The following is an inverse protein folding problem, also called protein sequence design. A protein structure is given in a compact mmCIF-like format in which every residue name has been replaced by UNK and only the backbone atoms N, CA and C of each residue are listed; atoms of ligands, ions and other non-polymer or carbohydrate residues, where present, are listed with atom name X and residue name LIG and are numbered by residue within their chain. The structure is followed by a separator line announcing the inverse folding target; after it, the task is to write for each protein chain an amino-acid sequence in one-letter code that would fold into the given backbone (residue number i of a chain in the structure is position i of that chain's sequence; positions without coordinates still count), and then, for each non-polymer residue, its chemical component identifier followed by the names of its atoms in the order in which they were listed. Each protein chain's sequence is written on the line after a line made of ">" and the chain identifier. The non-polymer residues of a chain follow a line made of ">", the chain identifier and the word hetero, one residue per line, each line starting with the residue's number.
data_IF_115297116173
#
_entry.id   IF_115297116173
#
_cell.length_a   1.000
_cell.length_b   1.000
_cell.length_c   1.000
_cell.angle_alpha   90.00
_cell.angle_beta   90.00
_cell.angle_gamma   90.00
#
_symmetry.space_group_name_H-M   'P 1'
#
loop_
_entity.id
_entity.type
_entity.pdbx_description
1 polymer ?
#
# COMPACT_ATOMS: atom_id res chain seq x y z
N UNK A 1 -22.09 14.81 28.41
CA UNK A 1 -22.38 13.76 26.80
C UNK A 1 -21.48 12.47 26.90
N UNK A 2 -22.97 11.49 26.48
CA UNK A 2 -22.58 10.45 26.29
C UNK A 2 -21.75 10.17 24.86
N UNK A 3 -20.38 8.92 25.07
CA UNK A 3 -19.54 8.87 24.13
C UNK A 3 -19.77 7.44 23.72
N UNK A 4 -20.66 7.32 22.37
CA UNK A 4 -20.71 5.99 21.92
C UNK A 4 -19.49 5.95 21.52
N UNK A 5 -18.48 4.25 21.17
CA UNK A 5 -17.38 4.24 20.88
C UNK A 5 -17.58 2.81 20.19
N UNK A 6 -17.13 2.99 18.83
CA UNK A 6 -17.23 1.09 17.89
C UNK A 6 -16.86 0.12 18.71
N UNK A 7 -17.17 -1.08 18.37
CA UNK A 7 -16.81 -2.31 19.08
C UNK A 7 -16.40 -3.43 17.91
N UNK A 8 -14.80 -3.46 18.31
CA UNK A 8 -13.97 -4.31 17.40
C UNK A 8 -14.40 -5.45 16.69
N UNK A 9 -14.05 -5.66 15.40
CA UNK A 9 -14.78 -6.93 14.70
C UNK A 9 -14.12 -8.35 15.23
N UNK A 10 -12.93 -8.00 15.71
CA UNK A 10 -12.10 -9.51 16.31
C UNK A 10 -11.41 -8.85 17.64
N UNK A 11 -11.92 -9.83 18.53
CA UNK A 11 -11.21 -9.36 20.05
C UNK A 11 -9.81 -10.69 19.87
N UNK A 12 -8.90 -10.34 20.59
CA UNK A 12 -7.78 -11.36 21.08
C UNK A 12 -8.16 -12.58 21.97
N UNK A 13 -7.19 -13.83 21.43
CA UNK A 13 -7.99 -14.73 22.00
C UNK A 13 -7.28 -15.16 23.08
N UNK A 14 -7.19 -15.34 24.51
CA UNK A 14 -6.77 -15.71 25.67
C UNK A 14 -7.17 -17.13 26.54
N UNK A 15 -6.13 -17.84 26.16
CA UNK A 15 -6.18 -19.13 26.61
C UNK A 15 -5.35 -19.27 28.43
N UNK A 16 -6.67 -19.36 28.95
CA UNK A 16 -6.04 -19.64 30.24
C UNK A 16 -6.58 -20.59 31.28
N UNK A 17 -5.37 -21.50 31.74
CA UNK A 17 -5.33 -22.65 32.67
C UNK A 17 -4.99 -22.94 33.28
N UNK A 18 -5.40 -23.96 34.45
CA UNK A 18 -4.51 -23.88 35.60
C UNK A 18 -3.58 -24.99 35.20
N UNK A 19 -1.86 -25.19 35.48
CA UNK A 19 -1.01 -26.03 34.81
C UNK A 19 -0.86 -26.84 36.22
N UNK A 20 -0.73 -26.15 37.53
CA UNK A 20 0.04 -27.04 38.62
C UNK A 20 -0.76 -26.15 39.94
N UNK A 21 -0.87 -26.45 41.19
CA UNK A 21 -0.81 -25.67 42.56
C UNK A 21 0.44 -25.30 42.79
N UNK A 22 1.85 -25.19 42.28
CA UNK A 22 2.97 -25.08 42.87
C UNK A 22 3.19 -23.54 41.46
N UNK A 23 2.60 -24.50 39.75
CA UNK A 23 3.03 -23.45 38.78
C UNK A 23 2.09 -22.46 38.29
N UNK A 24 0.77 -22.47 39.20
CA UNK A 24 -0.39 -21.48 38.96
C UNK A 24 -0.91 -21.11 37.73
N UNK A 25 -1.50 -20.20 37.45
CA UNK A 25 -2.01 -20.28 36.10
C UNK A 25 -1.28 -19.69 35.11
N UNK A 26 -1.49 -20.60 33.22
CA UNK A 26 -0.93 -20.46 32.16
C UNK A 26 -2.08 -19.15 31.78
N UNK A 27 -1.04 -17.93 30.91
CA UNK A 27 -2.66 -17.06 30.31
C UNK A 27 -1.40 -17.15 29.29
N UNK A 28 -2.03 -17.22 27.94
CA UNK A 28 -1.25 -17.30 26.55
C UNK A 28 -2.24 -16.55 25.52
N UNK A 29 -1.59 -15.86 24.68
CA UNK A 29 -2.29 -15.63 23.65
C UNK A 29 -1.41 -15.55 22.18
N UNK A 30 -1.82 -16.58 21.31
CA UNK A 30 -1.16 -17.08 20.24
C UNK A 30 -0.86 -16.13 18.67
N UNK A 31 -2.61 -15.25 18.78
CA UNK A 31 -3.00 -14.92 17.57
C UNK A 31 -2.45 -13.37 18.02
N UNK A 32 -1.69 -12.58 16.53
CA UNK A 32 -1.35 -10.99 17.06
C UNK A 32 -3.06 -10.51 16.02
N UNK A 33 -3.26 -9.24 16.58
CA UNK A 33 -3.90 -8.61 16.26
C UNK A 33 -3.61 -6.95 15.93
N UNK A 34 -3.81 -6.41 14.68
CA UNK A 34 -3.18 -5.61 14.33
C UNK A 34 -4.39 -4.56 14.28
N UNK A 35 -4.40 -2.93 14.55
CA UNK A 35 -5.06 -1.97 14.22
C UNK A 35 -4.73 -0.68 13.63
N UNK A 36 -5.19 0.03 13.27
CA UNK A 36 -4.82 1.32 13.00
C UNK A 36 -5.48 2.54 13.91
N UNK A 37 -4.72 3.27 14.33
CA UNK A 37 -5.28 4.11 14.92
C UNK A 37 -4.60 5.60 14.56
N UNK A 38 -5.70 6.88 14.32
CA UNK A 38 -5.53 8.50 14.62
C UNK A 38 -5.30 9.09 15.61
N UNK A 39 -4.30 9.47 15.81
CA UNK A 39 -3.97 10.63 17.16
C UNK A 39 -4.14 11.85 16.69
N UNK A 40 -5.39 12.61 17.06
CA UNK A 40 -5.43 13.98 17.20
C UNK A 40 -5.05 15.09 18.00
N UNK A 41 -3.66 15.43 17.91
CA UNK A 41 -3.00 16.39 18.55
C UNK A 41 -3.58 17.31 19.36
N UNK A 42 -4.43 18.16 18.65
CA UNK A 42 -5.48 18.95 19.37
C UNK A 42 -5.59 18.83 20.48
N UNK A 43 -6.27 17.46 20.44
CA UNK A 43 -7.57 16.94 21.61
C UNK A 43 -6.52 16.10 22.59
N UNK A 44 -5.46 15.51 22.20
CA UNK A 44 -4.50 14.49 22.73
C UNK A 44 -5.42 13.79 22.97
N UNK A 45 -5.74 12.93 21.50
CA UNK A 45 -6.89 11.99 21.59
C UNK A 45 -6.22 11.05 20.82
N UNK A 46 -6.67 9.58 20.85
CA UNK A 46 -6.79 8.53 19.58
C UNK A 46 -8.24 7.94 19.47
N UNK A 47 -8.07 7.54 18.14
CA UNK A 47 -9.77 7.19 17.43
C UNK A 47 -9.36 6.22 17.06
N UNK A 48 -9.51 5.05 16.74
CA UNK A 48 -9.47 3.85 15.49
C UNK A 48 -9.99 4.13 14.17
N UNK A 49 -9.12 4.34 13.17
CA UNK A 49 -9.61 4.56 11.99
C UNK A 49 -10.67 4.20 11.40
N UNK A 50 -10.99 3.16 11.74
CA UNK A 50 -12.92 2.50 11.44
C UNK A 50 -13.90 3.24 11.99
N UNK A 51 -13.39 3.84 13.67
CA UNK A 51 -14.46 4.91 14.09
C UNK A 51 -14.69 5.97 13.09
N UNK A 52 -14.08 6.80 12.45
CA UNK A 52 -13.98 7.49 11.21
C UNK A 52 -15.28 7.40 10.55
N UNK A 53 -15.77 6.08 10.12
CA UNK A 53 -17.73 6.02 9.46
C UNK A 53 -18.62 6.89 10.35
N UNK A 54 -18.53 7.01 11.47
CA UNK A 54 -19.49 7.76 12.23
C UNK A 54 -19.12 9.65 12.23
N UNK A 55 -17.49 9.82 12.06
CA UNK A 55 -17.47 10.67 12.38
C UNK A 55 -17.26 11.26 10.95
N UNK A 56 -18.37 12.13 10.12
CA UNK A 56 -17.86 12.40 9.16
C UNK A 56 -17.19 13.32 8.62
N UNK A 57 -17.23 14.44 9.63
CA UNK A 57 -16.51 15.94 9.08
C UNK A 57 -14.48 15.64 9.21
N UNK A 58 -14.32 14.55 10.48
CA UNK A 58 -12.73 13.98 10.54
C UNK A 58 -12.78 12.87 9.59
N UNK A 59 -13.29 12.25 8.76
CA UNK A 59 -13.41 11.39 7.71
C UNK A 59 -12.86 12.28 6.54
N UNK A 60 -14.03 13.63 6.14
CA UNK A 60 -13.26 14.39 4.87
C UNK A 60 -12.55 15.11 5.50
N UNK A 61 -11.71 15.08 6.84
CA UNK A 61 -10.55 16.39 6.77
C UNK A 61 -9.39 15.37 6.75
N UNK A 62 -9.59 13.96 6.86
CA UNK A 62 -8.30 13.37 6.86
C UNK A 62 -8.45 12.49 5.54
N UNK A 63 -9.28 12.51 5.16
CA UNK A 63 -9.39 12.35 3.34
C UNK A 63 -8.66 13.26 2.26
N UNK A 64 -8.66 14.69 2.79
CA UNK A 64 -7.93 16.05 2.42
C UNK A 64 -6.91 16.25 2.59
N UNK A 65 -6.23 15.83 4.01
CA UNK A 65 -4.70 15.13 4.03
C UNK A 65 -4.33 14.32 3.18
N UNK A 66 -4.77 12.76 3.04
CA UNK A 66 -4.16 11.82 2.19
C UNK A 66 -4.67 12.59 0.84
N UNK A 67 -5.03 13.40 0.47
CA UNK A 67 -5.21 14.27 -0.96
C UNK A 67 -4.15 15.37 -1.02
N UNK A 68 -3.77 15.56 0.23
CA UNK A 68 -2.60 16.48 -0.14
C UNK A 68 -1.29 16.02 -0.11
N UNK A 69 -1.15 15.03 0.62
CA UNK A 69 0.40 14.17 0.39
C UNK A 69 0.27 13.49 -0.92
N UNK A 70 -0.76 13.34 -1.30
CA UNK A 70 -0.64 12.41 -2.73
C UNK A 70 -0.34 13.94 -3.84
N UNK A 71 -0.80 14.89 -3.68
CA UNK A 71 -0.45 16.58 -4.70
C UNK A 71 0.71 16.14 -4.59
N UNK A 72 1.61 16.59 -3.51
CA UNK A 72 3.05 16.76 -2.72
C UNK A 72 3.81 15.69 -3.49
N UNK A 73 3.58 14.62 -3.82
CA UNK A 73 4.04 13.73 -4.10
C UNK A 73 4.00 13.75 -5.82
N UNK A 74 3.45 14.37 -6.44
CA UNK A 74 3.05 14.48 -7.65
C UNK A 74 4.19 15.03 -8.66
N UNK A 75 4.44 13.94 -9.97
CA UNK A 75 5.33 14.47 -10.72
C UNK A 75 6.99 14.05 -10.22
N UNK A 76 6.98 13.42 -9.38
CA UNK A 76 7.98 12.37 -9.10
C UNK A 76 9.06 13.46 -8.35
N UNK A 77 8.09 13.85 -7.00
CA UNK A 77 8.90 13.96 -6.20
C UNK A 77 9.20 13.18 -5.00
N UNK A 78 10.72 12.37 -5.31
CA UNK A 78 11.12 11.64 -4.60
C UNK A 78 11.72 12.27 -3.14
N UNK A 79 12.17 13.66 -3.10
CA UNK A 79 12.45 13.90 -1.65
C UNK A 79 11.28 13.78 -0.74
N UNK A 80 10.37 14.14 -0.79
CA UNK A 80 8.95 14.58 -0.38
C UNK A 80 7.98 13.12 -0.18
N UNK A 81 8.79 12.39 -1.00
CA UNK A 81 8.00 11.13 -0.80
C UNK A 81 8.58 10.19 -0.14
N UNK A 82 9.98 10.26 0.17
CA UNK A 82 10.79 9.86 1.27
C UNK A 82 10.67 10.38 2.45
N UNK A 83 10.23 11.51 2.65
CA UNK A 83 10.04 12.33 3.95
C UNK A 83 8.36 11.45 4.13
N UNK A 84 7.39 11.63 3.49
CA UNK A 84 5.98 11.15 4.10
C UNK A 84 6.39 9.52 4.05
N UNK A 85 7.22 8.74 4.03
CA UNK A 85 7.05 7.06 4.52
C UNK A 85 7.41 7.14 5.96
N UNK A 86 8.38 8.87 6.45
CA UNK A 86 8.27 8.86 7.70
C UNK A 86 6.97 9.33 8.92
N UNK A 87 5.76 9.18 8.08
CA UNK A 87 4.57 10.03 8.37
C UNK A 87 3.65 8.49 8.39
N UNK A 88 3.28 7.84 6.92
CA UNK A 88 2.96 6.88 6.36
C UNK A 88 3.97 5.83 6.14
N UNK A 89 3.71 4.99 7.14
CA UNK A 89 4.95 3.68 6.71
C UNK A 89 4.43 2.67 5.99
N UNK A 90 4.94 1.81 5.36
CA UNK A 90 4.46 0.44 4.41
C UNK A 90 3.10 -0.50 5.31
N UNK A 91 3.57 -0.53 6.59
CA UNK A 91 2.59 -1.61 7.21
C UNK A 91 1.37 -1.00 7.17
N UNK A 92 1.16 0.65 7.17
CA UNK A 92 0.21 1.19 7.78
C UNK A 92 -0.84 1.38 6.13
N UNK A 93 -0.08 1.13 5.24
CA UNK A 93 -0.71 1.12 3.42
C UNK A 93 -0.66 -0.41 3.51
N UNK A 94 -0.15 -1.01 3.77
CA UNK A 94 -0.82 -2.65 3.48
C UNK A 94 -2.20 -3.03 4.04
N UNK A 95 -1.87 -2.50 5.67
CA UNK A 95 -3.27 -2.93 6.23
C UNK A 95 -4.48 -1.98 6.06
N UNK A 96 -4.69 -1.01 5.30
CA UNK A 96 -5.34 -0.09 4.81
C UNK A 96 -6.21 -1.04 3.40
N UNK A 97 -5.02 -1.58 2.79
CA UNK A 97 -5.31 -2.00 1.43
C UNK A 97 -5.85 -3.82 2.23
N UNK A 98 -5.49 -4.28 2.71
CA UNK A 98 -6.24 -6.05 3.18
C UNK A 98 -7.79 -5.33 4.50
N UNK A 99 -7.71 -4.35 4.75
CA UNK A 99 -8.91 -4.77 5.77
C UNK A 99 -10.00 -4.16 4.98
N UNK A 100 -11.19 -5.26 5.09
CA UNK A 100 -12.39 -4.85 4.30
C UNK A 100 -13.35 -3.98 4.86
N UNK A 101 -13.15 -3.52 6.39
CA UNK A 101 -14.27 -2.51 6.79
C UNK A 101 -14.00 -1.13 6.81
N UNK A 102 -12.72 -0.57 6.14
CA UNK A 102 -12.16 0.74 5.59
C UNK A 102 -13.35 1.39 4.86
N UNK A 103 -13.26 3.02 4.94
CA UNK A 103 -14.42 3.92 4.79
C UNK A 103 -14.03 3.58 3.21
N UNK A 104 -14.66 3.75 1.89
CA UNK A 104 -14.54 4.39 0.62
C UNK A 104 -13.49 4.95 0.38
N UNK A 105 -14.09 6.23 1.37
CA UNK A 105 -13.05 8.12 0.81
C UNK A 105 -11.37 7.62 1.31
N UNK A 106 -11.37 6.39 2.44
CA UNK A 106 -10.00 6.51 2.93
C UNK A 106 -9.31 5.55 2.28
N UNK A 107 -10.20 4.17 2.21
CA UNK A 107 -9.82 3.03 0.72
C UNK A 107 -9.13 4.01 -0.50
N UNK A 108 -9.50 5.06 -0.96
CA UNK A 108 -9.27 5.64 -2.36
C UNK A 108 -7.94 6.56 -2.01
N UNK A 109 -8.10 7.26 -1.22
CA UNK A 109 -7.17 7.70 -1.11
C UNK A 109 -5.81 7.24 -0.51
N UNK A 110 -5.87 5.85 0.41
CA UNK A 110 -4.69 5.40 0.47
C UNK A 110 -3.54 4.82 -0.68
N UNK A 111 -4.53 4.07 -1.42
CA UNK A 111 -4.26 3.60 -3.21
C UNK A 111 -3.56 4.83 -3.87
N UNK A 112 -4.49 5.99 -3.62
CA UNK A 112 -4.30 7.21 -4.42
C UNK A 112 -2.42 7.69 -4.32
N UNK A 113 -2.18 7.51 -2.74
CA UNK A 113 -0.94 7.50 -2.13
C UNK A 113 -0.19 6.72 -2.05
N UNK A 114 -0.64 5.65 -1.88
CA UNK A 114 0.80 4.68 -2.71
C UNK A 114 1.32 4.44 -4.02
N UNK A 115 0.17 4.66 -4.91
CA UNK A 115 0.60 5.15 -6.39
C UNK A 115 1.18 6.25 -6.61
N UNK A 116 1.17 7.19 -6.08
CA UNK A 116 1.89 9.19 -6.09
C UNK A 116 3.05 8.68 -5.60
N UNK A 117 3.35 8.03 -4.27
CA UNK A 117 4.72 7.54 -3.72
C UNK A 117 5.37 6.41 -4.53
N UNK A 118 5.05 5.56 -4.75
CA UNK A 118 6.10 4.41 -5.37
C UNK A 118 6.13 4.11 -6.75
N UNK A 119 4.69 4.30 -7.19
CA UNK A 119 4.95 3.40 -8.68
C UNK A 119 4.80 5.03 -9.46
N UNK A 120 4.45 5.85 -9.70
CA UNK A 120 3.56 6.46 -10.27
C UNK A 120 4.65 7.69 -11.39
N UNK A 121 5.96 7.68 -10.68
CA UNK A 121 7.11 8.36 -11.10
C UNK A 121 8.04 7.28 -12.34
N UNK A 122 7.66 5.31 -11.74
CA UNK A 122 8.63 4.51 -13.10
C UNK A 122 7.18 4.01 -13.92
N UNK A 123 6.12 4.61 -13.67
CA UNK A 123 4.81 4.15 -14.60
C UNK A 123 4.65 5.25 -15.81
N UNK A 124 5.20 6.72 -15.25
CA UNK A 124 5.39 7.42 -15.99
C UNK A 124 6.08 7.23 -17.11
N UNK A 125 7.55 7.31 -16.52
CA UNK A 125 8.61 6.78 -17.15
C UNK A 125 8.54 5.77 -18.66
N UNK A 126 7.63 5.05 -18.03
CA UNK A 126 7.64 3.81 -19.08
C UNK A 126 6.65 4.08 -19.94
N UNK A 127 5.64 5.02 -19.50
CA UNK A 127 4.67 5.12 -20.72
C UNK A 127 5.10 6.16 -21.08
N UNK A 128 5.91 7.05 -21.41
CA UNK A 128 6.09 7.71 -22.39
C UNK A 128 7.29 7.91 -23.21
N UNK A 129 8.26 6.44 -22.84
CA UNK A 129 9.00 5.14 -23.72
C UNK A 129 8.14 4.54 -24.34
N UNK A 130 6.86 4.14 -23.97
CA UNK A 130 5.63 2.75 -24.83
C UNK A 130 5.89 3.41 -26.10
N UNK A 131 5.84 4.56 -26.41
CA UNK A 131 6.19 4.13 -28.49
C UNK A 131 7.25 4.31 -29.04
N UNK A 132 8.15 4.16 -28.44
CA UNK A 132 9.90 4.17 -28.54
C UNK A 132 9.79 2.50 -28.85
N UNK A 133 10.53 2.08 -30.49
CA UNK A 133 10.65 0.74 -30.49
C UNK A 133 12.02 0.49 -30.58
N UNK A 134 12.90 0.65 -29.61
CA UNK A 134 14.41 0.28 -29.71
C UNK A 134 14.56 -0.61 -29.23
N UNK A 135 14.72 -1.64 -30.34
CA UNK A 135 15.07 -2.95 -30.50
C UNK A 135 16.82 -3.02 -30.63
N UNK A 136 17.76 -4.05 -29.90
CA UNK A 136 18.96 -4.45 -29.89
C UNK A 136 18.91 -5.36 -31.11
N UNK A 137 20.21 -5.67 -31.48
CA UNK A 137 20.42 -7.21 -32.48
C UNK A 137 21.18 -8.08 -31.49
N UNK A 138 20.56 -8.79 -30.76
CA UNK A 138 20.89 -10.29 -30.35
C UNK A 138 20.01 -11.40 -30.10
N UNK A 139 21.17 -12.76 -30.41
CA UNK A 139 20.34 -14.18 -30.63
C UNK A 139 18.82 -14.45 -29.96
N UNK A 140 18.33 -13.84 -29.03
CA UNK A 140 17.29 -13.41 -28.38
C UNK A 140 16.44 -12.02 -29.56
N UNK A 141 16.43 -11.66 -30.34
CA UNK A 141 15.73 -10.93 -31.04
C UNK A 141 15.08 -12.14 -32.00
N UNK A 142 16.38 -12.43 -32.59
CA UNK A 142 16.10 -13.27 -33.53
C UNK A 142 15.11 -14.80 -33.02
N UNK A 143 14.47 -15.04 -32.12
CA UNK A 143 14.07 -15.75 -31.89
C UNK A 143 12.19 -15.04 -31.56
N UNK A 144 11.93 -14.10 -31.69
CA UNK A 144 10.75 -13.80 -31.37
C UNK A 144 10.49 -13.85 -32.95
N UNK A 145 9.42 -14.49 -33.21
CA UNK A 145 7.90 -15.13 -34.49
C UNK A 145 6.81 -14.34 -34.16
N UNK A 146 6.08 -13.96 -35.36
CA UNK A 146 5.18 -13.58 -35.22
C UNK A 146 3.91 -14.01 -34.38
N UNK A 147 3.99 -15.56 -35.03
CA UNK A 147 3.05 -16.34 -34.96
C UNK A 147 4.07 -17.68 -33.66
N UNK A 148 3.95 -18.50 -32.63
CA UNK A 148 4.26 -19.01 -32.07
C UNK A 148 4.11 -20.75 -32.43
N UNK A 149 3.24 -20.74 -33.02
CA UNK A 149 3.18 -22.19 -34.12
C UNK A 149 2.85 -21.69 -35.86
N UNK A 150 3.14 -23.27 -36.57
CA UNK A 150 2.57 -23.08 -37.78
C UNK A 150 1.28 -23.06 -38.29
N UNK A 151 0.49 -22.40 -37.15
CA UNK A 151 -0.84 -22.67 -37.81
C UNK A 151 -1.36 -21.20 -37.78
N UNK A 152 -0.72 -20.40 -37.30
CA UNK A 152 -0.34 -18.81 -37.90
C UNK A 152 -1.85 -18.49 -36.87
N UNK A 153 -1.85 -19.00 -35.87
CA UNK A 153 -2.98 -18.60 -34.59
C UNK A 153 -1.94 -16.96 -33.82
N UNK A 154 -2.57 -16.17 -33.89
CA UNK A 154 -1.91 -14.76 -32.99
C UNK A 154 -1.77 -15.32 -31.58
N UNK A 155 -0.22 -15.08 -30.83
CA UNK A 155 -0.38 -15.33 -29.64
C UNK A 155 -0.61 -14.81 -28.94
N UNK A 156 -0.98 -15.01 -27.14
CA UNK A 156 -1.88 -14.17 -26.19
C UNK A 156 -1.09 -12.83 -26.18
N UNK A 157 -1.51 -11.08 -25.78
CA UNK A 157 -0.67 -10.93 -25.65
C UNK A 157 -0.26 -10.68 -24.36
N UNK A 158 1.29 -9.77 -23.95
CA UNK A 158 1.86 -9.90 -23.12
C UNK A 158 2.57 -11.75 -22.35
N UNK A 159 2.38 -12.70 -23.27
CA UNK A 159 3.25 -13.64 -23.12
C UNK A 159 4.27 -13.69 -24.17
N UNK A 160 5.19 -14.04 -24.02
CA UNK A 160 6.76 -13.98 -24.73
C UNK A 160 7.84 -13.15 -24.40
N UNK A 161 8.80 -12.99 -25.26
CA UNK A 161 10.31 -12.26 -25.07
C UNK A 161 9.82 -10.62 -25.67
N UNK A 162 10.22 -10.02 -24.74
CA UNK A 162 10.09 -8.82 -25.45
C UNK A 162 11.40 -8.32 -24.81
N UNK A 163 12.09 -7.91 -26.33
CA UNK A 163 13.55 -7.48 -26.12
C UNK A 163 13.92 -5.82 -26.76
N UNK A 164 12.65 -5.40 -26.52
CA UNK A 164 12.44 -3.28 -26.33
C UNK A 164 13.27 -3.04 -25.40
N UNK A 165 14.23 -2.34 -25.65
CA UNK A 165 15.01 -1.30 -24.57
C UNK A 165 13.45 -0.41 -23.68
N UNK A 166 13.77 -0.70 -22.28
CA UNK A 166 12.86 -0.07 -21.87
C UNK A 166 13.15 0.36 -19.93
N UNK A 167 12.84 1.57 -19.74
CA UNK A 167 13.74 2.32 -18.64
C UNK A 167 13.40 1.33 -17.36
N UNK A 168 14.76 0.82 -16.72
CA UNK A 168 14.70 0.62 -15.49
C UNK A 168 14.06 1.25 -14.27
N UNK A 169 13.46 0.23 -13.28
CA UNK A 169 12.91 0.91 -11.91
C UNK A 169 14.23 0.91 -11.00
N UNK A 170 14.31 1.83 -10.49
CA UNK A 170 15.35 2.18 -9.34
C UNK A 170 14.57 2.44 -8.30
N UNK A 171 14.73 1.39 -6.86
CA UNK A 171 14.09 2.21 -5.47
C UNK A 171 15.50 2.00 -4.83
N UNK A 172 14.90 3.60 -4.03
CA UNK A 172 15.97 3.53 -3.12
C UNK A 172 15.02 3.15 -1.23
N UNK A 173 15.96 3.12 -0.44
CA UNK A 173 15.48 3.00 1.02
C UNK A 173 14.93 4.22 1.62
N UNK A 174 14.08 4.36 2.03
CA UNK A 174 13.50 5.65 3.04
C UNK A 174 14.82 5.45 4.24
N UNK A 175 15.90 6.01 4.58
CA UNK A 175 17.06 5.85 5.84
C UNK A 175 17.06 7.63 5.91
N UNK A 176 16.38 7.95 7.13
CA UNK A 176 16.03 9.34 7.67
C UNK A 176 17.38 9.16 8.98
N UNK A 177 18.11 8.18 9.23
CA UNK A 177 19.16 8.38 10.02
C UNK A 177 20.53 8.34 8.66
N UNK A 178 21.67 9.46 8.95
CA UNK A 178 22.53 9.49 7.96
C UNK A 178 24.13 9.65 8.77
#
# INVERSE_FOLDING_TARGET
>A
HVLWSRMPNQFLKVDVSRISERQGWLVQCLDPLQFMSLHIPEENRSVDILELTEQEELLKFHYHTLRLYSAVCALGNHRVAHALCSHVDEPQLLYAIENKYMPGLLRAGYYDLLIDIHLNSCATARLMMNNEYIVPMTEETKSITLFPDENKKHGLPGIGLSTSLRPRMQFSSPSFVS
#
